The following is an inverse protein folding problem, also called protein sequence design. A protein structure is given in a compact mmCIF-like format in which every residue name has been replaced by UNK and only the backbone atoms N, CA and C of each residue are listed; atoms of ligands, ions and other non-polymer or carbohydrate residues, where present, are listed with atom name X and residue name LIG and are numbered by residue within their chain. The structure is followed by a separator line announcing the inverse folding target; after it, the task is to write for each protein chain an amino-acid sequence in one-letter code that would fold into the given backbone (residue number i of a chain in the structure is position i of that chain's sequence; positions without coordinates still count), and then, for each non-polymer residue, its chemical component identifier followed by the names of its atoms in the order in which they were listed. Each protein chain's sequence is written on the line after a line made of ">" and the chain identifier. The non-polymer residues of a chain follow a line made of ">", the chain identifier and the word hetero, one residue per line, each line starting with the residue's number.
data_IF_270875592653
#
_entry.id   IF_270875592653
#
_cell.length_a   1.000
_cell.length_b   1.000
_cell.length_c   1.000
_cell.angle_alpha   90.00
_cell.angle_beta   90.00
_cell.angle_gamma   90.00
#
_symmetry.space_group_name_H-M   'P 1'
#
loop_
_entity.id
_entity.type
_entity.pdbx_description
1 polymer ?
#
# COMPACT_ATOMS: atom_id res chain seq x y z
N UNK A 1 -41.71 10.62 -94.01
CA UNK A 1 -42.09 10.17 -93.00
C UNK A 1 -40.31 9.26 -92.18
N UNK A 2 -40.49 10.15 -90.87
CA UNK A 2 -38.99 9.94 -90.57
C UNK A 2 -38.59 9.24 -89.09
N UNK A 3 -38.06 7.62 -89.55
CA UNK A 3 -37.36 7.19 -88.24
C UNK A 3 -36.27 7.66 -87.23
N UNK A 4 -36.43 8.09 -86.21
CA UNK A 4 -35.63 8.67 -85.31
C UNK A 4 -34.42 7.53 -85.07
N UNK A 5 -33.01 7.62 -85.15
CA UNK A 5 -31.91 7.23 -84.49
C UNK A 5 -31.58 7.12 -83.04
N UNK A 6 -31.48 6.10 -82.63
CA UNK A 6 -31.61 6.60 -81.35
C UNK A 6 -30.03 6.01 -81.04
N UNK A 7 -29.14 6.66 -80.27
CA UNK A 7 -27.64 7.28 -80.18
C UNK A 7 -27.73 6.27 -78.66
N UNK A 8 -26.72 5.38 -78.55
CA UNK A 8 -26.67 4.89 -76.84
C UNK A 8 -25.14 5.43 -77.03
N UNK A 9 -25.46 5.88 -76.02
CA UNK A 9 -23.99 6.64 -74.79
C UNK A 9 -23.65 5.27 -74.37
N UNK A 10 -22.51 4.36 -74.47
CA UNK A 10 -22.02 3.78 -73.81
C UNK A 10 -21.13 4.63 -72.28
N UNK A 11 -21.25 4.81 -71.32
CA UNK A 11 -20.58 5.19 -70.40
C UNK A 11 -19.24 4.04 -69.43
N UNK A 12 -18.07 4.56 -69.31
CA UNK A 12 -17.43 3.42 -68.82
C UNK A 12 -17.60 3.68 -67.79
N UNK A 13 -17.99 2.42 -66.55
CA UNK A 13 -17.95 2.34 -65.03
C UNK A 13 -16.17 2.17 -64.67
N UNK A 14 -15.93 3.23 -64.41
CA UNK A 14 -14.09 3.85 -63.36
C UNK A 14 -14.56 2.75 -62.15
N UNK A 15 -14.37 1.55 -61.55
CA UNK A 15 -14.03 1.01 -60.65
C UNK A 15 -13.19 1.80 -59.95
N UNK A 16 -12.98 2.51 -59.10
CA UNK A 16 -12.31 3.54 -57.59
C UNK A 16 -12.17 2.08 -56.81
N UNK A 17 -10.68 0.99 -56.88
CA UNK A 17 -10.47 0.45 -55.63
C UNK A 17 -9.97 1.62 -54.40
N UNK A 18 -10.82 1.81 -53.48
CA UNK A 18 -10.68 2.46 -52.41
C UNK A 18 -9.83 1.77 -51.73
N UNK A 19 -8.75 1.62 -51.93
CA UNK A 19 -7.75 1.05 -50.41
C UNK A 19 -8.02 1.93 -49.40
N UNK A 20 -9.14 0.86 -48.49
CA UNK A 20 -8.57 0.95 -46.82
C UNK A 20 -7.29 0.88 -46.80
N UNK A 21 -7.02 1.91 -46.44
CA UNK A 21 -6.05 2.27 -45.44
C UNK A 21 -6.37 1.30 -43.42
N UNK A 22 -6.44 0.64 -43.47
CA UNK A 22 -5.89 -0.27 -42.11
C UNK A 22 -5.64 0.96 -41.08
N UNK A 23 -5.94 1.80 -40.82
CA UNK A 23 -5.31 2.62 -39.66
C UNK A 23 -4.84 1.74 -38.57
N UNK A 24 -3.65 1.20 -38.39
CA UNK A 24 -3.26 0.19 -37.61
C UNK A 24 -3.27 1.20 -35.75
N UNK A 25 -4.25 0.74 -35.53
CA UNK A 25 -4.34 1.88 -34.14
C UNK A 25 -3.14 1.32 -33.56
N UNK A 26 -2.44 2.17 -32.76
CA UNK A 26 -1.27 2.25 -32.00
C UNK A 26 -1.66 1.62 -30.96
N UNK A 27 -1.47 0.05 -30.34
CA UNK A 27 -1.89 -0.74 -29.60
C UNK A 27 -1.80 0.27 -27.81
N UNK A 28 -2.62 0.83 -27.10
CA UNK A 28 -2.51 1.27 -26.24
C UNK A 28 -1.74 0.57 -25.23
N UNK A 29 -0.83 0.87 -24.84
CA UNK A 29 0.25 -0.26 -23.90
C UNK A 29 -0.58 -0.42 -22.57
N UNK A 30 -1.47 -1.49 -21.90
CA UNK A 30 -1.75 -1.76 -20.59
C UNK A 30 -1.02 -1.08 -19.64
N UNK A 31 -2.01 0.22 -19.15
CA UNK A 31 -1.19 1.22 -18.30
C UNK A 31 -0.79 -0.10 -16.71
N UNK A 32 -0.81 -1.41 -16.87
CA UNK A 32 -0.52 -2.05 -15.76
C UNK A 32 0.45 -2.55 -16.32
N UNK A 33 1.36 -2.49 -17.63
CA UNK A 33 2.91 -2.32 -18.05
C UNK A 33 3.73 -1.43 -18.08
N UNK A 34 3.35 -0.29 -18.18
CA UNK A 34 4.25 1.04 -17.95
C UNK A 34 4.07 1.25 -16.28
N UNK A 35 5.29 1.22 -15.93
CA UNK A 35 5.29 1.26 -14.10
C UNK A 35 5.36 2.62 -14.08
N UNK A 36 6.42 4.06 -14.91
CA UNK A 36 6.81 5.11 -15.18
C UNK A 36 5.74 6.01 -15.61
N UNK A 37 4.39 5.19 -16.35
CA UNK A 37 3.61 6.55 -16.68
C UNK A 37 3.05 7.39 -16.04
N UNK A 38 3.07 7.46 -14.76
CA UNK A 38 1.88 7.97 -13.95
C UNK A 38 2.48 9.33 -13.19
N UNK A 39 2.17 10.37 -13.92
CA UNK A 39 3.15 11.67 -13.60
C UNK A 39 2.91 12.18 -12.17
N UNK A 40 1.92 11.59 -11.18
CA UNK A 40 2.08 11.26 -9.42
C UNK A 40 3.15 10.76 -9.37
N UNK A 41 3.27 9.28 -10.06
CA UNK A 41 4.63 9.02 -9.34
C UNK A 41 6.23 9.54 -9.74
N UNK A 42 5.98 9.66 -11.12
CA UNK A 42 7.25 10.66 -11.17
C UNK A 42 7.60 11.97 -10.66
N UNK A 43 6.41 12.96 -10.00
CA UNK A 43 6.77 13.89 -9.22
C UNK A 43 7.06 13.34 -8.03
N UNK A 44 6.47 12.43 -7.54
CA UNK A 44 6.85 11.79 -6.07
C UNK A 44 8.48 11.31 -6.35
N UNK A 45 9.01 10.48 -7.25
CA UNK A 45 10.09 9.96 -7.15
C UNK A 45 11.29 11.23 -6.85
N UNK A 46 10.76 12.17 -7.95
CA UNK A 46 11.78 13.56 -8.12
C UNK A 46 12.00 14.23 -6.95
N UNK A 47 10.90 14.25 -5.99
CA UNK A 47 10.82 15.39 -4.89
C UNK A 47 11.29 14.37 -4.08
N UNK A 48 11.21 13.05 -3.91
CA UNK A 48 11.55 12.04 -2.33
C UNK A 48 12.56 11.38 -2.41
N UNK A 49 13.40 11.62 -3.52
CA UNK A 49 14.55 10.20 -4.35
C UNK A 49 15.41 11.20 -4.71
N UNK A 50 15.47 12.53 -4.73
CA UNK A 50 16.37 13.90 -5.64
C UNK A 50 17.33 13.51 -6.65
N UNK A 51 16.41 12.49 -7.69
CA UNK A 51 17.09 11.56 -8.68
C UNK A 51 18.08 10.33 -8.12
N UNK A 52 18.13 10.29 -6.94
CA UNK A 52 18.62 8.95 -6.68
C UNK A 52 18.75 7.75 -7.49
N UNK A 53 19.07 6.71 -8.35
CA UNK A 53 18.66 5.32 -9.13
C UNK A 53 17.62 4.47 -7.48
N UNK A 54 16.96 4.21 -8.17
CA UNK A 54 16.11 3.19 -7.89
C UNK A 54 16.20 1.87 -8.98
N UNK A 55 16.81 0.75 -7.96
CA UNK A 55 16.77 -0.44 -8.66
C UNK A 55 15.47 -1.06 -8.67
N UNK A 56 14.54 -1.43 -10.25
CA UNK A 56 13.60 -2.40 -10.55
C UNK A 56 13.47 -3.16 -11.35
N UNK A 57 13.16 -4.24 -11.74
CA UNK A 57 12.03 -5.17 -10.18
C UNK A 57 13.16 -5.26 -9.47
N UNK A 58 12.64 -5.37 -8.42
CA UNK A 58 13.48 -5.87 -7.11
C UNK A 58 13.06 -6.66 -5.78
N UNK A 59 12.41 -7.73 -6.95
CA UNK A 59 11.52 -8.72 -5.99
C UNK A 59 12.58 -9.78 -5.12
N UNK A 60 14.23 -9.65 -5.42
CA UNK A 60 14.90 -10.47 -4.58
C UNK A 60 14.98 -9.35 -3.59
N UNK A 61 14.88 -8.61 -2.87
CA UNK A 61 15.32 -7.96 -2.15
C UNK A 61 13.86 -7.05 -1.37
N UNK A 62 13.03 -6.44 -1.67
CA UNK A 62 11.99 -7.13 -0.98
C UNK A 62 10.86 -7.48 -1.97
N UNK A 63 9.64 -7.60 -1.91
CA UNK A 63 8.67 -8.25 -2.23
C UNK A 63 7.09 -7.60 -1.63
N UNK A 64 6.27 -6.67 -2.53
CA UNK A 64 5.05 -5.97 -2.25
C UNK A 64 3.88 -7.47 -2.81
N UNK A 65 3.28 -8.12 -2.11
CA UNK A 65 2.08 -8.55 -2.24
C UNK A 65 0.71 -7.91 -2.05
N UNK A 66 0.26 -8.09 -3.30
CA UNK A 66 -1.57 -7.35 -3.12
C UNK A 66 -1.95 -8.09 -4.00
N UNK A 67 -3.34 -8.56 -3.75
CA UNK A 67 -4.61 -8.83 -4.88
C UNK A 67 -4.17 -7.97 -6.25
N UNK A 68 -4.79 -9.03 -7.26
CA UNK A 68 -4.08 -8.19 -8.24
C UNK A 68 -5.83 -6.92 -8.94
N UNK A 69 -6.97 -7.65 -8.57
CA UNK A 69 -8.41 -7.16 -8.05
C UNK A 69 -8.61 -7.70 -6.41
N UNK A 70 -9.13 -6.12 -5.73
CA UNK A 70 -9.51 -6.88 -4.63
C UNK A 70 -11.13 -6.31 -5.02
N UNK A 71 -11.80 -7.37 -3.84
CA UNK A 71 -13.09 -7.58 -3.94
C UNK A 71 -13.76 -6.11 -2.94
N UNK A 72 -13.36 -5.89 -1.86
CA UNK A 72 -13.66 -4.19 -1.24
C UNK A 72 -12.09 -3.59 -0.99
N UNK A 73 -12.31 -2.44 -1.87
CA UNK A 73 -11.45 -1.49 -2.42
C UNK A 73 -11.11 -0.77 -0.91
N UNK A 74 -12.03 -0.55 0.43
CA UNK A 74 -11.74 -0.30 1.47
C UNK A 74 -10.66 -0.38 2.33
N UNK A 75 -10.99 -2.55 2.37
CA UNK A 75 -9.68 -2.97 2.82
C UNK A 75 -8.66 -4.05 2.15
N UNK A 76 -8.05 -3.41 1.31
CA UNK A 76 -7.29 -4.12 0.32
C UNK A 76 -5.60 -4.95 1.43
N UNK A 77 -5.99 -6.12 1.88
CA UNK A 77 -5.04 -6.85 2.23
C UNK A 77 -3.36 -6.52 1.31
N UNK A 78 -2.43 -5.89 2.06
CA UNK A 78 -0.98 -6.07 1.34
C UNK A 78 0.49 -6.66 2.83
N UNK A 79 1.38 -7.24 1.96
CA UNK A 79 2.40 -7.72 2.75
C UNK A 79 3.36 -6.99 1.52
N UNK A 80 4.37 -6.42 3.16
CA UNK A 80 5.86 -6.27 2.38
C UNK A 80 6.64 -6.86 3.00
N UNK A 81 7.73 -7.68 2.05
CA UNK A 81 8.36 -8.79 2.70
C UNK A 81 9.68 -8.60 2.34
N UNK A 82 10.95 -8.47 2.90
CA UNK A 82 12.17 -8.21 3.03
C UNK A 82 12.78 -9.59 2.66
N UNK A 83 13.34 -10.07 1.62
CA UNK A 83 14.07 -11.38 1.25
C UNK A 83 15.27 -12.02 1.73
N UNK A 84 15.61 -11.20 2.84
CA UNK A 84 16.94 -11.76 3.40
C UNK A 84 16.70 -10.90 4.85
N UNK A 85 16.96 -11.46 6.07
CA UNK A 85 17.29 -11.48 7.06
C UNK A 85 17.81 -10.20 7.68
N UNK A 86 17.14 -9.34 8.69
CA UNK A 86 17.82 -7.73 9.19
C UNK A 86 19.54 -8.25 9.80
N UNK A 87 20.07 -7.48 9.51
CA UNK A 87 21.29 -7.59 10.10
C UNK A 87 22.44 -5.97 10.41
N UNK A 88 22.95 -6.18 11.49
CA UNK A 88 23.81 -4.82 12.10
C UNK A 88 24.62 -4.19 10.42
N UNK A 89 24.75 -4.91 9.58
CA UNK A 89 25.41 -4.46 8.80
C UNK A 89 25.06 -4.44 7.54
N UNK A 90 23.53 -5.18 7.12
CA UNK A 90 22.71 -5.18 6.01
C UNK A 90 21.30 -4.99 6.52
N UNK A 91 20.63 -4.38 6.54
CA UNK A 91 19.02 -4.03 6.82
C UNK A 91 18.46 -3.27 5.52
N UNK A 92 17.11 -3.46 5.64
CA UNK A 92 16.44 -2.75 5.28
C UNK A 92 15.85 -1.57 6.48
N UNK A 93 16.48 -0.07 6.24
CA UNK A 93 16.37 1.19 7.13
C UNK A 93 14.69 1.58 7.04
N UNK A 94 14.24 1.86 5.58
CA UNK A 94 13.06 2.15 5.30
C UNK A 94 12.53 1.50 4.65
N UNK A 95 11.04 1.14 4.25
CA UNK A 95 10.10 1.82 3.75
C UNK A 95 8.91 2.06 3.25
N UNK A 96 8.69 2.30 2.16
CA UNK A 96 8.01 4.02 1.76
C UNK A 96 6.90 3.36 0.63
N UNK A 97 5.33 3.22 1.52
CA UNK A 97 4.36 2.25 -0.02
C UNK A 97 3.80 3.68 -0.36
N UNK A 98 3.86 3.85 -1.50
CA UNK A 98 3.12 4.36 -2.49
C UNK A 98 2.22 4.34 -3.08
N UNK A 99 1.12 4.44 -3.17
CA UNK A 99 -0.61 4.02 -4.08
C UNK A 99 -0.44 5.15 -4.75
N UNK A 100 -0.19 4.93 -6.45
CA UNK A 100 0.18 6.13 -6.86
C UNK A 100 -1.68 7.36 -7.47
N UNK A 101 -2.59 6.42 -7.31
CA UNK A 101 -3.57 7.33 -7.48
C UNK A 101 -4.91 7.37 -6.34
N UNK A 102 -4.21 7.60 -5.30
CA UNK A 102 -5.02 7.36 -3.95
C UNK A 102 -4.95 9.15 -3.76
N UNK A 103 -5.80 9.69 -3.00
CA UNK A 103 -5.90 11.39 -2.74
C UNK A 103 -4.48 11.90 -1.68
N UNK A 104 -4.17 10.46 -0.97
CA UNK A 104 -2.85 10.75 -0.24
C UNK A 104 -1.78 9.66 -1.10
N UNK A 105 -1.10 9.66 -2.06
CA UNK A 105 -0.51 8.70 -2.21
C UNK A 105 0.84 8.28 -1.46
N UNK A 106 1.31 9.03 -0.87
CA UNK A 106 2.07 8.18 0.46
C UNK A 106 1.05 7.87 1.41
N UNK A 107 1.03 6.32 1.36
CA UNK A 107 0.20 5.50 2.12
C UNK A 107 0.65 5.21 3.89
N UNK A 108 2.04 5.03 3.89
CA UNK A 108 2.99 4.47 5.02
C UNK A 108 4.22 4.66 4.58
N UNK A 109 5.21 5.39 5.92
CA UNK A 109 6.62 5.18 6.01
C UNK A 109 7.05 3.60 6.78
N UNK A 110 7.37 2.87 6.20
CA UNK A 110 8.09 2.10 7.50
C UNK A 110 9.40 2.09 8.05
N UNK A 111 10.00 2.72 9.12
CA UNK A 111 11.43 2.51 10.01
C UNK A 111 11.29 1.65 10.68
N UNK A 112 12.45 0.37 10.26
CA UNK A 112 12.96 -0.95 10.42
C UNK A 112 14.47 -0.50 11.62
N UNK A 113 14.89 -1.18 12.64
CA UNK A 113 15.64 -1.33 13.17
C UNK A 113 16.62 -3.04 12.55
N UNK A 114 17.21 -3.24 12.93
CA UNK A 114 18.13 -4.88 13.05
C UNK A 114 17.36 -5.28 13.92
N UNK A 115 16.40 -4.62 15.28
CA UNK A 115 15.95 -5.34 15.87
C UNK A 115 14.57 -6.14 15.87
N UNK A 116 14.18 -5.72 14.23
CA UNK A 116 13.01 -6.51 13.92
C UNK A 116 12.99 -8.32 13.23
N UNK A 117 14.52 -8.14 13.15
CA UNK A 117 15.38 -9.38 12.18
C UNK A 117 14.23 -9.48 10.77
N UNK A 118 13.42 -9.07 11.05
CA UNK A 118 12.97 -8.69 9.30
C UNK A 118 12.28 -7.67 9.01
N UNK A 119 12.22 -6.68 7.84
CA UNK A 119 11.76 -6.02 7.42
C UNK A 119 10.19 -6.36 6.87
N UNK A 120 9.74 -6.95 7.85
CA UNK A 120 8.19 -7.37 6.88
C UNK A 120 7.01 -6.53 7.64
N UNK A 121 5.75 -6.31 6.73
CA UNK A 121 5.00 -5.73 7.53
C UNK A 121 3.66 -6.23 6.44
N UNK A 122 2.65 -6.80 7.51
CA UNK A 122 1.08 -7.16 6.60
C UNK A 122 0.75 -5.84 7.36
N UNK A 123 -0.30 -5.33 6.37
CA UNK A 123 -1.61 -4.29 6.75
C UNK A 123 -2.51 -4.15 5.50
N UNK A 124 -3.75 -3.85 6.02
CA UNK A 124 -4.59 -3.29 4.88
C UNK A 124 -4.81 -1.79 4.20
N UNK A 125 -4.99 -1.36 3.36
CA UNK A 125 -4.91 -0.53 2.69
C UNK A 125 -5.79 -0.32 1.82
N UNK A 126 -6.49 1.68 1.89
CA UNK A 126 -7.50 1.71 0.97
C UNK A 126 -7.09 1.90 -0.60
N UNK A 127 -7.92 1.73 -1.21
CA UNK A 127 -6.98 1.90 -2.83
C UNK A 127 -8.30 2.82 -3.22
N UNK A 128 -7.90 3.86 -4.08
CA UNK A 128 -9.42 5.28 -4.28
C UNK A 128 -9.35 4.38 -6.32
N UNK A 129 -8.28 4.16 -7.10
CA UNK A 129 -8.74 3.99 -8.19
C UNK A 129 -7.64 2.83 -8.66
N UNK A 130 -7.59 2.37 -9.98
CA UNK A 130 -6.90 1.52 -10.41
C UNK A 130 -5.32 2.15 -10.53
N UNK A 131 -4.41 1.53 -9.83
CA UNK A 131 -3.27 2.05 -9.77
C UNK A 131 -1.81 1.21 -9.48
N UNK A 132 -0.90 1.40 -9.41
CA UNK A 132 0.67 0.81 -9.26
C UNK A 132 0.11 1.30 -7.63
N UNK A 133 0.92 0.09 -7.12
CA UNK A 133 1.40 0.31 -5.47
C UNK A 133 2.81 0.06 -5.57
N UNK A 134 3.43 0.58 -4.91
CA UNK A 134 4.81 0.76 -4.96
C UNK A 134 5.48 0.78 -3.42
N UNK A 135 6.09 -0.57 -3.16
CA UNK A 135 7.17 -0.63 -2.15
C UNK A 135 8.85 0.24 -2.39
N UNK A 136 8.60 0.97 -2.05
CA UNK A 136 10.50 1.45 -2.75
C UNK A 136 11.37 1.20 -0.86
N UNK A 137 11.75 0.11 -0.97
CA UNK A 137 13.06 -0.33 0.55
C UNK A 137 14.40 0.73 0.05
N UNK A 138 14.52 1.56 1.20
CA UNK A 138 15.94 2.10 1.79
C UNK A 138 16.89 1.35 2.28
N UNK A 139 17.86 1.13 1.91
CA UNK A 139 18.85 -0.05 2.70
C UNK A 139 19.27 1.21 3.61
N UNK A 140 20.41 0.33 4.30
CA UNK A 140 21.47 1.02 5.54
C UNK A 140 22.62 1.71 4.61
N UNK A 141 22.73 1.40 3.75
CA UNK A 141 23.97 2.00 2.89
C UNK A 141 23.00 2.86 2.04
N UNK A 142 22.10 3.56 1.38
CA UNK A 142 21.26 4.30 1.12
C UNK A 142 20.96 3.65 -0.26
N UNK A 143 20.91 2.86 -0.82
CA UNK A 143 20.41 1.86 -1.96
C UNK A 143 18.73 1.75 -2.16
N UNK A 144 18.40 1.96 -3.06
CA UNK A 144 16.94 2.20 -3.08
C UNK A 144 16.44 0.99 -4.34
N UNK A 145 15.86 -0.24 -3.86
CA UNK A 145 14.72 -0.67 -4.45
C UNK A 145 13.24 -0.67 -4.49
N UNK A 146 12.88 -1.10 -5.52
CA UNK A 146 11.28 -0.93 -5.57
C UNK A 146 10.74 -2.59 -6.38
N UNK A 147 9.73 -2.49 -5.16
CA UNK A 147 8.43 -3.47 -5.94
C UNK A 147 7.39 -2.78 -6.25
N UNK A 148 6.41 -3.35 -7.31
CA UNK A 148 5.21 -2.68 -7.83
C UNK A 148 4.29 -3.81 -8.08
N UNK A 149 3.18 -3.44 -7.68
CA UNK A 149 2.05 -4.28 -8.15
C UNK A 149 1.06 -3.57 -8.72
N UNK A 150 0.47 -4.07 -9.92
CA UNK A 150 -0.61 -3.34 -10.05
C UNK A 150 -2.09 -3.80 -9.66
N UNK A 151 -3.00 -3.46 -8.90
CA UNK A 151 -4.26 -3.33 -7.78
C UNK A 151 -5.57 -2.66 -9.02
N UNK A 152 -6.98 -3.42 -9.16
CA UNK A 152 -7.71 -3.05 -9.66
C UNK A 152 -8.75 -2.93 -8.12
N UNK A 153 -8.98 -1.72 -8.08
CA UNK A 153 -9.96 -1.32 -6.73
C UNK A 153 -10.61 0.17 -7.20
N UNK A 154 -11.33 0.42 -6.84
CA UNK A 154 -11.91 1.55 -6.76
C UNK A 154 -12.65 2.06 -5.75
N UNK A 155 -12.29 3.23 -5.86
CA UNK A 155 -13.44 4.68 -4.41
C UNK A 155 -12.90 3.35 -3.00
N UNK A 156 -12.12 2.93 -2.20
CA UNK A 156 -11.75 3.00 -1.03
C UNK A 156 -11.64 4.04 -0.15
N UNK A 157 -11.35 5.25 -0.41
CA UNK A 157 -10.80 6.16 0.13
C UNK A 157 -11.86 7.20 0.43
N UNK A 158 -13.32 6.97 0.08
CA UNK A 158 -14.42 7.37 -0.19
C UNK A 158 -15.33 6.70 0.40
N UNK A 159 -15.39 5.39 0.61
CA UNK A 159 -16.08 4.23 1.25
C UNK A 159 -16.95 4.61 2.78
N UNK A 160 -18.09 4.73 2.70
CA UNK A 160 -18.76 4.63 3.63
C UNK A 160 -18.13 4.35 5.25
N UNK A 161 -18.07 5.20 6.39
CA UNK A 161 -17.61 4.39 7.48
C UNK A 161 -18.29 2.86 7.45
N UNK A 162 -17.50 2.23 9.04
CA UNK A 162 -18.39 0.85 9.23
C UNK A 162 -19.77 1.28 9.43
N UNK A 163 -20.36 -0.14 9.76
CA UNK A 163 -22.15 -0.11 10.30
C UNK A 163 -22.49 0.71 11.68
N UNK A 164 -21.67 0.64 12.33
CA UNK A 164 -22.31 1.80 13.52
C UNK A 164 -20.88 2.98 13.73
N UNK A 165 -21.46 4.42 13.30
CA UNK A 165 -20.24 5.13 14.10
C UNK A 165 -20.25 5.27 16.08
N UNK A 166 -21.25 5.19 16.44
CA UNK A 166 -21.40 5.18 17.71
C UNK A 166 -21.00 3.94 18.35
N UNK A 167 -20.98 2.92 17.70
CA UNK A 167 -20.44 2.18 18.27
C UNK A 167 -18.51 1.90 18.20
N UNK A 168 -18.49 2.92 17.23
CA UNK A 168 -16.89 3.10 16.83
C UNK A 168 -15.68 3.42 17.75
N UNK A 169 -16.85 4.66 18.66
CA UNK A 169 -16.80 5.75 19.00
C UNK A 169 -16.39 5.07 20.78
N UNK A 170 -17.20 4.40 20.88
CA UNK A 170 -17.02 3.32 22.22
C UNK A 170 -15.99 2.49 22.38
N UNK A 171 -15.61 2.23 21.19
CA UNK A 171 -14.23 1.17 20.70
C UNK A 171 -13.13 1.84 20.80
N UNK A 172 -13.24 3.20 20.54
CA UNK A 172 -12.01 3.85 19.92
C UNK A 172 -10.63 3.73 20.90
N UNK A 173 -9.70 3.39 20.52
CA UNK A 173 -8.11 3.63 21.03
C UNK A 173 -8.18 1.67 21.53
N UNK A 174 -9.30 0.93 21.46
CA UNK A 174 -8.79 -0.27 22.15
C UNK A 174 -7.58 -0.86 21.24
N UNK A 175 -6.78 -1.72 21.90
CA UNK A 175 -5.91 -2.22 21.05
C UNK A 175 -5.66 -3.53 22.10
N UNK A 176 -5.27 -4.30 20.82
CA UNK A 176 -4.61 -5.93 21.49
C UNK A 176 -3.31 -5.93 20.47
N UNK A 177 -2.45 -6.62 21.15
CA UNK A 177 -0.68 -6.58 21.11
C UNK A 177 -0.47 -8.42 21.46
N UNK A 178 -0.39 -9.57 20.40
CA UNK A 178 -0.33 -10.72 20.51
C UNK A 178 1.07 -11.02 20.23
N UNK A 179 1.57 -11.98 20.33
CA UNK A 179 2.57 -12.70 19.75
C UNK A 179 2.24 -13.84 19.07
N UNK A 180 2.58 -14.17 17.72
CA UNK A 180 1.72 -15.31 17.51
C UNK A 180 2.88 -16.81 17.53
N UNK A 181 2.63 -18.20 18.11
CA UNK A 181 3.15 -19.15 18.49
C UNK A 181 4.56 -19.06 19.58
N UNK A 182 5.16 -19.67 19.46
CA UNK A 182 6.19 -19.56 20.99
C UNK A 182 7.28 -18.68 20.42
N UNK A 183 7.53 -17.77 21.44
CA UNK A 183 8.77 -16.53 21.12
C UNK A 183 9.97 -17.58 21.13
N UNK A 184 11.22 -17.23 20.48
CA UNK A 184 12.51 -17.87 20.92
C UNK A 184 13.60 -17.15 20.95
N UNK A 185 14.48 -17.31 22.08
CA UNK A 185 15.35 -16.28 22.40
C UNK A 185 16.26 -16.16 20.97
N UNK A 186 16.52 -15.14 20.33
CA UNK A 186 17.52 -13.94 19.56
C UNK A 186 16.66 -14.92 18.38
N UNK A 187 15.32 -15.24 17.90
CA UNK A 187 14.69 -15.39 16.74
C UNK A 187 13.77 -14.79 16.46
N UNK A 188 13.42 -13.92 14.90
CA UNK A 188 12.41 -13.08 14.61
C UNK A 188 11.06 -13.75 15.12
N UNK A 189 10.38 -13.25 15.50
CA UNK A 189 9.00 -13.64 16.14
C UNK A 189 8.23 -13.28 15.70
N UNK A 190 6.92 -13.28 15.21
CA UNK A 190 5.96 -12.37 14.84
C UNK A 190 4.83 -12.24 15.79
N UNK A 191 4.32 -10.75 15.59
CA UNK A 191 3.55 -9.73 16.67
C UNK A 191 2.35 -9.12 15.59
N UNK A 192 1.36 -9.00 16.01
CA UNK A 192 0.22 -8.32 15.50
C UNK A 192 -0.11 -7.34 16.49
N UNK A 193 -0.26 -5.82 15.97
CA UNK A 193 -0.84 -5.34 16.98
C UNK A 193 -2.02 -4.97 15.97
N UNK A 194 -3.19 -5.33 16.86
CA UNK A 194 -4.93 -4.29 16.29
C UNK A 194 -5.56 -3.17 17.28
N UNK A 195 -6.21 -2.57 16.47
CA UNK A 195 -6.09 -1.06 17.13
C UNK A 195 -7.86 -1.18 16.54
N UNK A 196 -8.49 -0.92 17.70
CA UNK A 196 -10.04 0.02 16.85
C UNK A 196 -10.27 1.55 16.58
N UNK A 197 -9.94 1.99 15.67
CA UNK A 197 -9.99 3.24 15.27
C UNK A 197 -10.47 3.25 13.81
N UNK A 198 -12.07 4.50 13.61
CA UNK A 198 -12.54 4.09 12.19
C UNK A 198 -11.02 4.72 11.52
N UNK A 199 -10.53 5.39 11.38
CA UNK A 199 -9.20 5.55 10.33
C UNK A 199 -10.23 6.41 9.08
N UNK A 200 -11.18 7.34 9.54
CA UNK A 200 -11.44 7.76 8.96
C UNK A 200 -10.90 9.53 7.85
N UNK A 201 -11.53 9.06 6.24
CA UNK A 201 -9.98 9.77 5.22
C UNK A 201 -11.04 11.01 5.31
N UNK A 202 -11.57 11.48 5.50
CA UNK A 202 -12.46 13.13 5.27
C UNK A 202 -13.17 13.04 4.33
N UNK A 203 -13.33 12.06 3.43
CA UNK A 203 -13.51 12.00 1.73
C UNK A 203 -15.02 11.08 2.01
N UNK A 204 -15.36 10.43 2.85
CA UNK A 204 -16.94 10.12 2.91
C UNK A 204 -17.84 11.19 3.24
N UNK A 205 -19.13 10.93 2.44
CA UNK A 205 -19.94 11.84 2.44
C UNK A 205 -21.23 11.07 3.23
N UNK A 206 -21.80 11.02 4.32
CA UNK A 206 -22.92 10.56 4.80
C UNK A 206 -24.59 11.25 3.92
N UNK A 207 -24.77 9.83 3.54
CA UNK A 207 -25.57 10.03 2.55
C UNK A 207 -27.64 10.28 2.93
N UNK A 208 -27.49 10.88 4.36
CA UNK A 208 -28.66 11.30 4.52
C UNK A 208 -28.07 12.64 4.77
N UNK A 209 -27.26 13.44 5.40
CA UNK A 209 -27.12 14.71 5.85
C UNK A 209 -26.29 15.24 4.71
N UNK A 210 -25.67 14.52 3.87
CA UNK A 210 -24.65 14.96 3.04
C UNK A 210 -23.53 15.97 3.67
N UNK A 211 -23.16 15.58 4.88
CA UNK A 211 -21.96 15.96 5.09
C UNK A 211 -21.06 15.22 5.23
N UNK A 212 -19.68 16.07 4.79
CA UNK A 212 -18.44 14.47 4.86
C UNK A 212 -18.47 14.70 6.28
N UNK A 213 -17.63 13.08 6.95
CA UNK A 213 -17.63 12.77 8.12
C UNK A 213 -15.63 13.18 7.89
N UNK A 214 -15.44 14.08 9.17
CA UNK A 214 -13.83 14.56 9.51
C UNK A 214 -13.15 13.55 9.17
N UNK A 215 -11.48 14.08 9.12
CA UNK A 215 -10.68 13.13 9.16
C UNK A 215 -10.37 13.00 10.35
N UNK A 216 -10.46 11.52 10.79
CA UNK A 216 -9.39 11.24 11.93
C UNK A 216 -8.93 9.37 12.10
N UNK A 217 -7.82 9.92 11.96
CA UNK A 217 -6.90 8.27 11.86
C UNK A 217 -5.53 8.58 12.19
N UNK A 218 -5.11 7.17 12.39
CA UNK A 218 -3.94 6.84 12.81
C UNK A 218 -2.79 7.48 12.20
N UNK A 219 -1.56 7.84 12.93
CA UNK A 219 -0.54 9.15 12.40
C UNK A 219 1.05 7.93 12.04
N UNK A 220 0.69 7.88 13.90
CA UNK A 220 1.98 6.90 13.95
C UNK A 220 2.03 6.12 14.81
N UNK A 221 2.54 5.17 14.81
CA UNK A 221 3.09 4.08 15.44
C UNK A 221 4.04 3.78 15.67
N UNK A 222 4.43 2.92 16.47
CA UNK A 222 6.03 3.09 17.69
C UNK A 222 5.83 1.69 18.52
N UNK A 223 6.91 0.83 18.01
CA UNK A 223 7.04 -0.95 18.65
C UNK A 223 8.47 -0.62 18.95
N UNK A 224 8.31 -0.86 20.29
CA UNK A 224 9.56 -1.25 21.45
C UNK A 224 9.99 -2.55 21.80
N UNK A 225 11.08 -3.06 22.01
CA UNK A 225 10.61 -4.59 22.97
C UNK A 225 11.92 -4.16 23.63
N UNK A 226 11.60 -4.51 25.36
CA UNK A 226 12.55 -4.03 26.34
C UNK A 226 13.09 -3.12 26.09
N UNK A 227 12.85 -1.82 25.72
CA UNK A 227 12.95 -0.19 25.11
C UNK A 227 13.64 -0.28 24.30
N UNK A 228 14.05 -1.11 23.44
CA UNK A 228 14.95 -0.89 22.02
C UNK A 228 13.61 -0.67 20.83
N UNK A 229 14.16 0.30 20.09
CA UNK A 229 12.84 0.60 19.29
C UNK A 229 13.09 -0.58 18.03
N UNK A 230 12.14 -1.02 17.82
CA UNK A 230 11.74 -2.39 16.56
C UNK A 230 11.56 -1.92 15.18
N UNK A 231 10.20 -1.03 15.50
CA UNK A 231 9.38 -0.44 13.85
C UNK A 231 8.74 0.95 14.48
N UNK A 232 9.27 1.68 13.50
CA UNK A 232 8.09 3.15 13.35
C UNK A 232 7.69 3.25 12.00
N UNK A 233 5.67 3.98 12.24
CA UNK A 233 5.42 3.53 11.21
C UNK A 233 4.98 4.90 11.52
N UNK A 234 5.22 5.69 9.79
CA UNK A 234 4.00 7.01 9.94
C UNK A 234 2.76 6.67 8.84
N UNK A 235 1.68 6.70 9.17
CA UNK A 235 0.35 6.19 8.38
C UNK A 235 -0.46 7.35 8.15
N UNK A 236 -1.49 7.02 7.21
CA UNK A 236 -2.14 8.02 7.34
C UNK A 236 -3.72 7.37 7.29
N UNK A 237 -4.70 7.84 6.46
CA UNK A 237 -6.56 7.48 6.28
C UNK A 237 -5.92 6.59 5.12
N UNK A 238 -4.77 6.24 4.05
CA UNK A 238 -4.97 5.34 3.15
C UNK A 238 -4.72 4.06 4.38
N UNK A 239 -4.10 3.83 5.27
CA UNK A 239 -4.50 2.47 6.57
C UNK A 239 -6.04 2.33 6.10
N UNK A 240 -6.19 0.83 6.38
CA UNK A 240 -7.97 0.71 6.42
C UNK A 240 -8.35 0.99 7.73
N UNK A 241 -9.77 1.51 7.69
CA UNK A 241 -10.44 1.32 9.49
C UNK A 241 -9.74 -0.17 10.73
N UNK A 242 -10.11 0.11 11.61
CA UNK A 242 -9.33 -0.79 12.16
C UNK A 242 -7.79 -1.59 12.22
N UNK A 243 -6.82 -0.33 12.46
CA UNK A 243 -5.56 -1.02 11.51
C UNK A 243 -5.23 -1.85 12.10
N UNK A 244 -4.13 -2.81 12.02
CA UNK A 244 -4.49 -4.31 11.98
C UNK A 244 -2.58 -4.11 11.10
N UNK A 245 -1.41 -4.34 11.92
CA UNK A 245 0.10 -4.42 11.57
C UNK A 245 0.55 -5.84 12.31
N UNK A 246 0.78 -6.43 10.97
CA UNK A 246 1.45 -7.78 11.17
C UNK A 246 3.43 -7.67 11.23
N UNK A 247 3.90 -7.56 12.42
CA UNK A 247 5.66 -7.51 12.25
C UNK A 247 5.96 -7.94 13.12
N UNK A 248 7.67 -8.66 12.77
CA UNK A 248 8.50 -9.12 13.80
C UNK A 248 9.33 -8.29 14.35
N UNK A 249 9.66 -8.96 15.28
CA UNK A 249 10.61 -8.49 16.61
C UNK A 249 12.14 -9.63 17.04
N UNK A 250 12.60 -9.44 17.59
CA UNK A 250 13.98 -10.39 17.88
C UNK A 250 13.66 -10.12 19.75
N UNK A 251 13.43 -11.08 20.18
CA UNK A 251 13.27 -10.86 21.78
C UNK A 251 14.95 -11.44 22.06
N UNK A 252 15.72 -10.95 23.05
CA UNK A 252 16.72 -10.87 23.25
C UNK A 252 16.95 -11.01 24.65
N UNK A 253 16.01 -11.49 25.10
CA UNK A 253 15.59 -11.94 26.95
C UNK A 253 14.33 -11.86 27.50
N UNK A 254 13.97 -12.06 28.64
CA UNK A 254 12.51 -11.40 29.15
C UNK A 254 12.41 -9.85 28.90
N UNK A 255 10.82 -9.55 28.24
CA UNK A 255 10.76 -8.28 28.21
C UNK A 255 9.65 -7.90 28.18
N UNK A 256 9.55 -6.88 27.96
CA UNK A 256 7.75 -6.02 27.44
C UNK A 256 7.85 -5.59 25.51
N UNK A 257 7.14 -6.04 25.25
CA UNK A 257 7.05 -5.44 23.94
C UNK A 257 5.21 -4.28 24.25
N UNK A 258 6.05 -3.30 23.75
CA UNK A 258 5.06 -1.94 23.67
C UNK A 258 4.79 -1.55 22.05
N UNK A 259 3.36 -1.24 22.09
CA UNK A 259 3.04 -0.43 21.07
C UNK A 259 2.40 1.08 21.66
N UNK A 260 3.37 2.11 20.94
CA UNK A 260 2.54 3.41 21.41
C UNK A 260 2.12 3.94 19.61
N UNK A 261 0.56 4.42 20.05
CA UNK A 261 0.28 4.58 19.16
C UNK A 261 -0.38 6.53 18.97
N UNK A 262 -0.15 7.11 17.96
CA UNK A 262 -0.70 8.52 17.96
C UNK A 262 -1.66 8.87 16.82
N UNK A 263 -2.77 9.31 16.95
CA UNK A 263 -3.66 9.93 15.80
C UNK A 263 -3.52 11.27 15.39
N UNK A 264 -4.53 11.58 14.78
CA UNK A 264 -4.39 12.99 13.77
C UNK A 264 -5.51 13.98 14.70
N UNK A 265 -6.08 13.73 16.03
CA UNK A 265 -6.47 14.29 16.67
C UNK A 265 -5.63 14.56 17.99
N UNK A 266 -4.00 14.26 18.16
CA UNK A 266 -2.96 13.94 18.89
C UNK A 266 -3.81 13.34 20.38
N UNK A 267 -4.46 11.98 20.04
CA UNK A 267 -4.72 10.58 21.43
C UNK A 267 -3.91 10.10 21.53
N UNK A 268 -3.11 9.63 22.23
CA UNK A 268 -2.49 8.44 22.48
C UNK A 268 -2.68 7.20 22.66
N UNK A 269 -2.20 6.54 22.90
CA UNK A 269 -2.71 5.09 22.77
C UNK A 269 -1.63 4.39 23.31
N UNK A 270 -1.52 2.88 24.37
CA UNK A 270 -0.73 2.28 24.46
C UNK A 270 -0.90 0.99 25.09
N UNK A 271 -0.68 0.09 24.33
CA UNK A 271 -0.38 -1.22 25.05
C UNK A 271 0.91 -1.98 25.10
N UNK A 272 0.97 -3.02 25.91
CA UNK A 272 2.00 -3.48 26.50
C UNK A 272 1.86 -5.09 26.74
N UNK A 273 2.53 -5.84 26.40
CA UNK A 273 2.68 -7.72 26.63
C UNK A 273 3.96 -8.10 27.19
N UNK A 274 3.85 -8.87 28.15
CA UNK A 274 4.90 -8.90 28.63
C UNK A 274 5.44 -10.37 27.92
N UNK A 275 6.63 -10.91 27.24
CA UNK A 275 7.42 -11.83 26.78
C UNK A 275 8.46 -12.62 27.08
N UNK A 276 7.88 -13.76 27.41
CA UNK A 276 9.37 -14.49 27.71
C UNK A 276 9.68 -15.55 27.11
N UNK A 277 10.89 -15.30 26.31
CA UNK A 277 11.31 -16.24 25.02
C UNK A 277 12.00 -17.92 25.55
N UNK A 278 11.42 -18.65 24.81
CA UNK A 278 11.82 -20.01 24.95
C UNK A 278 13.61 -20.00 24.68
N UNK A 279 14.38 -21.08 25.56
CA UNK A 279 15.48 -21.56 24.81
C UNK A 279 15.39 -21.48 23.57
N UNK A 280 16.54 -21.56 22.78
CA UNK A 280 16.32 -22.27 21.14
C UNK A 280 16.62 -24.02 21.58
N UNK A 281 15.81 -24.62 21.06
CA UNK A 281 15.85 -26.00 21.24
C UNK A 281 17.53 -26.47 20.17
N UNK A 282 18.08 -27.23 21.43
CA UNK A 282 19.40 -27.86 20.82
C UNK A 282 18.97 -28.44 19.39
#
# INVERSE_FOLDING_TARGET
>A
MNPKRRMLISLPLLLAAGRMAHAQQAGATDPALDIDANPMWLQFRDSLFAGRPITTPADDVLKLEAPARAEDAAIVPIALRAQFPQSDTRYIRRIYLIIDNNPSPMGAVFDFTPASGRAEIETRVRVDAYTHMRAIAEMNDGKLFMSTRFVKASGGCSAPPGKDPQAALTTLGRMRLRVEGEPVLNRPSLAQLMMSHPNHSGLAMDQLTRNYTPAHYVRLVRISYAGEPVLTAEVDFTISENPNFRFYFIPKGRGELKAEVLDSQSRRFEATLPVQPVSNPV
#
